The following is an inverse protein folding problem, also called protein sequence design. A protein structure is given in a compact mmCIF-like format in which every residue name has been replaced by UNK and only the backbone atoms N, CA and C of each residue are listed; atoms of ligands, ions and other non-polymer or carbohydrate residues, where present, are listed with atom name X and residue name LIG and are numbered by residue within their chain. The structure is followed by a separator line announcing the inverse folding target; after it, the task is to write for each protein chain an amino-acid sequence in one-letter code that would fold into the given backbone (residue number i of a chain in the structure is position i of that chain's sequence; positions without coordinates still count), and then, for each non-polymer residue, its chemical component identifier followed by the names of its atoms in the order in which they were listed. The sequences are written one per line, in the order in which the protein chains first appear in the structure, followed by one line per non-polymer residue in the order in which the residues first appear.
data_IF_109644934374
#
_entry.id   IF_109644934374
#
_cell.length_a   1.000
_cell.length_b   1.000
_cell.length_c   1.000
_cell.angle_alpha   90.00
_cell.angle_beta   90.00
_cell.angle_gamma   90.00
#
_symmetry.space_group_name_H-M   'P 1'
#
loop_
_entity.id
_entity.type
_entity.pdbx_description
1 polymer ?
#
# COMPACT_ATOMS: atom_id res chain seq x y z
N UNK A 1 -3.26 52.89 36.56
CA UNK A 1 -3.56 52.01 35.86
C UNK A 1 -3.53 51.98 34.34
N UNK A 2 -2.80 51.13 33.75
CA UNK A 2 -2.24 51.08 32.15
C UNK A 2 -3.41 49.84 31.80
N UNK A 3 -4.06 49.68 31.08
CA UNK A 3 -4.29 48.78 30.12
C UNK A 3 -4.03 48.86 28.84
N UNK A 4 -3.21 47.34 28.74
CA UNK A 4 -2.51 47.36 27.36
C UNK A 4 -3.80 46.57 26.60
N UNK A 5 -4.00 46.88 24.88
CA UNK A 5 -5.04 46.39 23.98
C UNK A 5 -4.01 45.75 23.24
N UNK A 6 -2.96 44.29 23.76
CA UNK A 6 -3.36 43.16 22.49
C UNK A 6 -4.11 42.61 21.83
N UNK A 7 -4.48 43.44 20.43
CA UNK A 7 -5.20 42.55 19.40
C UNK A 7 -4.73 41.46 18.96
N UNK A 8 -5.12 40.53 19.29
CA UNK A 8 -4.46 38.84 18.01
C UNK A 8 -5.25 39.09 17.28
N UNK A 9 -4.67 39.19 15.54
CA UNK A 9 -5.54 38.37 14.86
C UNK A 9 -4.90 37.50 14.62
N UNK A 10 -5.18 35.88 15.00
CA UNK A 10 -5.43 34.90 14.13
C UNK A 10 -5.17 35.11 12.63
N UNK A 11 -4.86 35.42 11.44
CA UNK A 11 -4.88 35.06 10.72
C UNK A 11 -5.05 32.78 10.14
N UNK A 12 -6.12 32.18 10.13
CA UNK A 12 -5.43 31.09 9.69
C UNK A 12 -4.92 31.09 8.32
N UNK A 13 -3.85 30.04 8.23
CA UNK A 13 -3.50 29.94 7.15
C UNK A 13 -4.32 28.12 6.73
N UNK A 14 -4.73 28.18 5.50
CA UNK A 14 -5.33 27.12 5.17
C UNK A 14 -4.10 26.08 4.73
N UNK A 15 -3.57 25.15 5.55
CA UNK A 15 -3.01 23.86 5.76
C UNK A 15 -2.99 23.20 4.55
N UNK A 16 -1.85 22.95 4.03
CA UNK A 16 -1.60 21.77 3.33
C UNK A 16 -2.53 20.83 3.83
N UNK A 17 -2.50 19.70 2.73
CA UNK A 17 -3.28 18.26 2.98
C UNK A 17 -2.50 17.42 3.90
N UNK A 18 -2.79 17.24 4.78
CA UNK A 18 -2.55 16.46 6.03
C UNK A 18 -1.71 15.00 5.45
N UNK A 19 -0.03 14.83 4.88
CA UNK A 19 0.36 14.18 4.47
C UNK A 19 0.48 12.48 4.82
N UNK A 20 -0.11 12.32 5.72
CA UNK A 20 -0.96 11.01 6.43
C UNK A 20 -2.31 10.88 6.01
N UNK A 21 -3.10 12.25 5.60
CA UNK A 21 -4.41 11.89 4.59
C UNK A 21 -4.10 11.29 3.43
N UNK A 22 -3.40 12.08 3.08
CA UNK A 22 -3.40 12.09 1.45
C UNK A 22 -2.93 10.82 1.20
N UNK A 23 -1.95 10.03 2.18
CA UNK A 23 -1.03 8.54 1.74
C UNK A 23 -2.23 7.74 2.02
N UNK A 24 -2.96 8.25 3.35
CA UNK A 24 -4.18 6.83 3.01
C UNK A 24 -5.09 7.04 2.14
N UNK A 25 -5.62 8.27 1.90
CA UNK A 25 -6.30 8.18 0.70
C UNK A 25 -5.60 7.76 -0.93
N UNK A 26 -4.63 8.14 -0.59
CA UNK A 26 -3.95 7.13 -2.23
C UNK A 26 -4.14 5.24 -1.91
N UNK A 27 -3.97 4.53 -1.25
CA UNK A 27 -4.41 3.35 -1.21
C UNK A 27 -6.08 3.43 -1.33
N UNK A 28 -7.12 3.96 -1.50
CA UNK A 28 -8.45 3.89 -1.58
C UNK A 28 -8.37 2.88 -3.21
N UNK A 29 -7.73 3.25 -4.10
CA UNK A 29 -7.55 2.36 -5.29
C UNK A 29 -7.45 1.12 -4.93
N UNK A 30 -6.91 0.31 -3.93
CA UNK A 30 -7.07 -0.88 -4.32
C UNK A 30 -7.70 -1.69 -3.61
N UNK A 31 -9.14 -0.66 -2.48
CA UNK A 31 -9.72 -1.54 -2.23
C UNK A 31 -10.85 -2.64 -3.31
N UNK A 32 -11.07 -3.66 -2.48
CA UNK A 32 -11.75 -4.70 -3.96
C UNK A 32 -11.03 -6.20 -3.72
N UNK A 33 -11.60 -6.74 -4.72
CA UNK A 33 -10.90 -7.88 -5.02
C UNK A 33 -10.70 -8.13 -5.99
N UNK A 34 -8.89 -8.35 -6.06
CA UNK A 34 -8.47 -8.96 -7.46
C UNK A 34 -8.09 -10.07 -7.78
N UNK A 35 -8.10 -10.57 -8.82
CA UNK A 35 -7.74 -11.72 -9.57
C UNK A 35 -5.62 -11.63 -10.13
N UNK A 36 -5.30 -12.28 -9.54
CA UNK A 36 -3.34 -12.37 -9.32
C UNK A 36 -2.99 -12.97 -10.91
N UNK A 37 -2.21 -12.96 -11.38
CA UNK A 37 -1.91 -13.71 -12.20
C UNK A 37 -0.22 -13.21 -12.68
N UNK A 38 0.34 -14.15 -13.02
CA UNK A 38 1.95 -13.67 -13.22
C UNK A 38 2.31 -15.23 -14.04
N UNK A 39 3.68 -15.48 -14.94
CA UNK A 39 4.34 -16.71 -15.75
C UNK A 39 4.18 -17.39 -14.19
N UNK A 40 4.35 -18.66 -14.95
CA UNK A 40 4.87 -20.33 -14.36
C UNK A 40 3.83 -20.52 -13.66
N UNK A 41 2.29 -20.33 -14.02
CA UNK A 41 1.32 -20.39 -12.85
C UNK A 41 0.99 -19.66 -11.51
N UNK A 42 2.14 -18.45 -11.46
CA UNK A 42 1.56 -17.61 -10.18
C UNK A 42 0.28 -17.18 -10.19
N UNK A 43 -0.84 -17.24 -9.32
CA UNK A 43 -1.82 -16.25 -9.08
C UNK A 43 -2.88 -16.93 -7.95
N UNK A 44 -3.70 -16.05 -8.34
CA UNK A 44 -4.66 -16.45 -6.99
C UNK A 44 -5.71 -14.51 -6.55
N UNK A 45 -5.90 -14.92 -5.62
CA UNK A 45 -7.00 -14.14 -5.20
C UNK A 45 -6.26 -12.94 -4.26
N UNK A 46 -6.58 -11.48 -4.05
CA UNK A 46 -5.86 -10.78 -3.26
C UNK A 46 -7.49 -9.94 -3.28
N UNK A 47 -7.12 -9.65 -1.61
CA UNK A 47 -8.69 -8.74 -1.01
C UNK A 47 -8.55 -7.63 -0.53
N UNK A 48 -8.75 -6.34 -0.40
CA UNK A 48 -8.50 -5.31 0.23
C UNK A 48 -10.18 -4.73 0.67
N UNK A 49 -9.98 -4.03 2.49
CA UNK A 49 -10.56 -3.25 2.96
C UNK A 49 -10.37 -3.02 3.99
N UNK A 50 -10.78 -1.52 4.07
CA UNK A 50 -10.63 -0.88 5.13
C UNK A 50 -10.94 -1.18 6.72
N UNK A 51 -10.23 -1.43 7.68
CA UNK A 51 -10.57 -2.22 8.83
C UNK A 51 -11.48 -0.67 9.43
N UNK A 52 -11.89 -0.91 10.55
CA UNK A 52 -12.78 0.14 11.41
C UNK A 52 -11.90 1.19 11.28
N UNK A 53 -12.81 2.61 11.37
CA UNK A 53 -11.91 3.99 11.81
C UNK A 53 -10.71 4.38 10.63
N UNK A 54 -10.76 3.48 9.55
CA UNK A 54 -9.75 3.99 8.61
C UNK A 54 -8.54 4.38 8.45
N UNK A 55 -7.94 3.86 9.34
CA UNK A 55 -6.23 3.79 9.65
C UNK A 55 -5.46 3.23 9.32
N UNK A 56 -5.63 1.44 8.81
CA UNK A 56 -5.28 0.25 7.72
C UNK A 56 -6.08 0.19 7.09
N UNK A 57 -5.42 -0.24 6.05
CA UNK A 57 -6.46 -1.38 4.83
C UNK A 57 -5.54 -2.33 4.81
N UNK A 58 -6.62 -3.07 4.88
CA UNK A 58 -6.18 -4.94 5.41
C UNK A 58 -6.05 -5.57 4.31
N UNK A 59 -5.36 -6.16 3.63
CA UNK A 59 -5.24 -7.06 2.54
C UNK A 59 -5.12 -8.38 2.70
N UNK A 60 -6.22 -9.52 2.72
CA UNK A 60 -5.88 -11.12 2.75
C UNK A 60 -5.66 -11.62 1.15
N UNK A 61 -4.66 -12.90 1.46
CA UNK A 61 -3.55 -12.98 0.35
C UNK A 61 -4.14 -14.34 0.25
N UNK A 62 -4.52 -14.58 -1.28
CA UNK A 62 -4.73 -16.17 -1.37
C UNK A 62 -3.78 -16.82 -2.88
N UNK A 63 -2.23 -16.93 -2.31
CA UNK A 63 -1.57 -17.19 -4.29
C UNK A 63 -1.03 -18.01 -4.08
N UNK A 64 -1.23 -19.11 -5.01
CA UNK A 64 -0.38 -20.16 -5.24
C UNK A 64 1.31 -20.06 -6.41
N UNK A 65 1.84 -20.44 -6.55
CA UNK A 65 3.17 -20.75 -7.20
C UNK A 65 3.79 -22.13 -7.20
N UNK A 66 3.12 -23.03 -8.24
CA UNK A 66 3.89 -24.07 -8.33
C UNK A 66 2.89 -25.01 -7.31
N UNK A 67 3.79 -25.97 -6.33
CA UNK A 67 3.10 -26.26 -5.00
C UNK A 67 3.05 -25.56 -3.49
N UNK A 68 3.91 -24.23 -3.81
CA UNK A 68 3.39 -23.42 -3.01
C UNK A 68 1.93 -22.61 -2.79
N UNK A 69 1.72 -22.14 -1.85
CA UNK A 69 0.60 -21.26 -1.35
C UNK A 69 0.61 -20.86 -0.17
N UNK A 70 0.85 -19.53 -0.85
CA UNK A 70 0.75 -18.11 0.17
C UNK A 70 -0.62 -17.62 0.45
N UNK A 71 -0.72 -17.99 1.75
CA UNK A 71 -1.81 -17.57 2.41
C UNK A 71 -1.25 -16.36 3.69
N UNK A 72 -2.30 -15.44 3.78
CA UNK A 72 -1.95 -14.39 4.85
C UNK A 72 -3.28 -13.09 5.14
N UNK A 73 -2.29 -12.22 6.24
CA UNK A 73 -3.06 -10.95 6.24
C UNK A 73 -2.14 -10.40 6.22
N UNK A 74 -2.16 -8.94 5.61
CA UNK A 74 -1.37 -7.76 5.49
C UNK A 74 -2.13 -6.33 6.39
N UNK A 75 -1.80 -5.67 7.05
CA UNK A 75 -2.33 -4.60 7.66
C UNK A 75 -1.20 -3.17 7.36
N UNK A 76 -1.64 -2.66 6.33
CA UNK A 76 -1.01 -1.19 5.63
C UNK A 76 -1.61 -0.15 6.43
N UNK A 77 -0.74 1.06 6.85
CA UNK A 77 -0.97 2.00 7.67
C UNK A 77 -0.05 3.45 7.04
N UNK A 78 -0.54 4.55 8.35
CA UNK A 78 0.51 5.45 8.01
C UNK A 78 1.84 4.99 9.60
N UNK A 79 3.05 5.42 9.17
CA UNK A 79 3.63 5.19 10.38
C UNK A 79 4.41 6.59 10.58
N UNK A 80 4.09 7.39 11.50
CA UNK A 80 4.55 8.55 11.87
C UNK A 80 5.75 8.76 12.19
N UNK A 81 6.71 8.29 12.78
CA UNK A 81 8.04 8.16 12.77
C UNK A 81 9.01 8.15 11.68
N UNK A 82 8.26 7.01 10.57
CA UNK A 82 9.54 7.11 8.99
C UNK A 82 8.48 8.06 8.39
N UNK A 83 7.27 8.50 8.98
CA UNK A 83 6.44 9.38 7.62
C UNK A 83 6.26 8.72 6.15
N UNK A 84 6.02 7.31 6.42
CA UNK A 84 5.73 6.86 5.02
C UNK A 84 4.55 5.87 5.65
N UNK A 85 3.51 4.84 4.30
CA UNK A 85 2.88 4.21 4.33
C UNK A 85 3.69 2.80 5.02
N UNK A 86 3.95 1.93 5.85
CA UNK A 86 4.36 0.89 6.14
C UNK A 86 3.27 -0.37 6.51
N UNK A 87 3.52 -1.38 6.00
CA UNK A 87 2.45 -2.83 6.55
C UNK A 87 3.37 -4.00 6.82
N UNK A 88 2.60 -4.67 7.97
CA UNK A 88 2.85 -5.57 8.45
C UNK A 88 2.39 -7.31 7.62
N UNK A 89 2.98 -8.35 7.21
CA UNK A 89 1.94 -9.62 6.53
C UNK A 89 2.36 -10.68 7.55
N UNK A 90 1.72 -11.51 7.86
CA UNK A 90 1.11 -11.91 8.77
C UNK A 90 0.69 -13.48 7.82
N UNK A 91 1.97 -14.32 7.69
CA UNK A 91 1.98 -15.59 6.56
C UNK A 91 1.18 -16.61 7.04
N UNK A 92 0.87 -17.73 6.54
CA UNK A 92 0.28 -18.59 7.48
C UNK A 92 1.29 -20.15 7.47
N UNK A 93 2.20 -20.07 7.23
CA UNK A 93 3.93 -20.65 7.42
C UNK A 93 4.28 -19.95 9.37
N UNK A 94 3.90 -18.87 9.33
CA UNK A 94 4.79 -17.82 10.56
C UNK A 94 5.39 -16.84 9.96
N UNK A 95 5.50 -16.59 8.94
CA UNK A 95 5.94 -15.19 8.40
C UNK A 95 5.51 -13.66 9.10
N UNK A 96 6.30 -13.37 9.32
CA UNK A 96 6.21 -12.17 9.49
C UNK A 96 7.07 -10.55 8.81
N UNK A 97 6.31 -10.31 7.46
CA UNK A 97 7.18 -9.30 7.08
C UNK A 97 6.56 -8.15 6.54
N UNK A 98 7.84 -7.37 6.44
CA UNK A 98 7.12 -5.88 6.51
C UNK A 98 7.82 -5.11 5.47
N UNK A 99 6.68 -3.85 4.99
CA UNK A 99 6.85 -3.54 3.60
C UNK A 99 6.63 -1.74 3.65
N UNK A 100 7.04 -1.16 2.74
CA UNK A 100 6.65 0.11 2.79
C UNK A 100 6.18 0.32 1.06
N UNK A 101 4.96 1.44 1.65
CA UNK A 101 4.14 1.49 0.14
C UNK A 101 4.12 3.11 -0.05
N UNK A 102 4.38 3.19 -1.12
CA UNK A 102 4.46 4.78 -2.35
C UNK A 102 2.95 4.43 -2.80
N UNK A 103 2.30 5.38 -3.33
CA UNK A 103 1.33 5.39 -4.86
C UNK A 103 1.37 7.01 -5.18
N UNK A 104 2.03 7.00 -6.59
CA UNK A 104 1.88 8.29 -7.08
C UNK A 104 1.32 7.62 -8.51
N UNK A 105 0.65 8.99 -8.69
CA UNK A 105 -0.40 9.14 -9.64
C UNK A 105 -1.31 7.83 -10.06
N UNK A 106 -0.85 6.63 -11.31
CA UNK A 106 -1.11 5.53 -11.06
C UNK A 106 -0.06 4.33 -11.37
N UNK A 107 1.23 4.95 -10.82
CA UNK A 107 2.20 3.71 -9.82
C UNK A 107 2.15 3.49 -8.13
N UNK A 108 2.13 1.91 -8.79
CA UNK A 108 2.32 1.73 -7.43
C UNK A 108 3.32 1.12 -6.76
N UNK A 109 4.52 1.31 -6.12
CA UNK A 109 5.79 1.09 -5.54
C UNK A 109 5.66 0.36 -4.31
N UNK A 110 6.12 -0.96 -3.77
CA UNK A 110 5.84 -1.89 -2.66
C UNK A 110 7.26 -2.44 -2.80
N UNK A 111 8.33 -2.10 -1.61
CA UNK A 111 9.82 -2.19 -0.95
C UNK A 111 9.64 -3.17 0.26
N UNK A 112 10.37 -4.31 -0.01
CA UNK A 112 10.61 -5.36 0.79
C UNK A 112 11.40 -4.75 2.44
N UNK A 113 10.40 -4.26 3.61
CA UNK A 113 11.34 -3.35 4.45
C UNK A 113 10.98 -2.23 3.79
N UNK A 114 12.08 -1.34 3.93
CA UNK A 114 12.25 0.44 3.73
C UNK A 114 12.56 0.68 2.15
N UNK A 115 12.42 1.73 1.82
CA UNK A 115 12.56 2.47 0.34
C UNK A 115 13.91 2.27 -0.34
N UNK A 116 14.74 1.87 0.72
CA UNK A 116 16.16 1.67 0.38
C UNK A 116 16.30 0.06 -0.01
N UNK A 117 15.38 -0.66 -0.29
CA UNK A 117 15.49 -1.60 -0.37
C UNK A 117 15.47 -2.05 -2.17
N UNK A 118 16.76 -2.95 -2.49
CA UNK A 118 16.61 -3.67 -3.68
C UNK A 118 15.54 -4.09 -4.28
N UNK A 119 14.93 -4.99 -3.64
CA UNK A 119 13.82 -5.78 -3.54
C UNK A 119 12.21 -5.13 -3.45
N UNK A 120 11.69 -4.90 -4.41
CA UNK A 120 10.19 -3.95 -4.87
C UNK A 120 9.58 -4.47 -5.86
N UNK A 121 8.16 -4.28 -5.83
CA UNK A 121 7.58 -4.29 -6.68
C UNK A 121 6.98 -2.65 -7.56
N UNK A 122 7.65 -2.68 -8.91
CA UNK A 122 6.68 -1.48 -9.36
C UNK A 122 5.17 -1.69 -10.25
N UNK A 123 4.21 -1.35 -10.17
CA UNK A 123 3.12 -1.59 -11.13
C UNK A 123 2.41 -0.77 -11.30
N UNK A 124 1.83 -0.35 -12.24
CA UNK A 124 0.54 0.87 -12.76
C UNK A 124 -0.55 -0.12 -12.94
N UNK A 125 -1.08 1.28 -12.73
CA UNK A 125 -2.89 1.32 -12.91
C UNK A 125 -3.30 1.26 -13.99
N UNK A 126 -4.15 0.72 -14.74
CA UNK A 126 -4.91 1.39 -15.99
C UNK A 126 -5.88 2.35 -15.79
N UNK A 127 -6.33 3.17 -16.51
CA UNK A 127 -6.79 4.31 -16.46
C UNK A 127 -8.42 4.23 -15.85
N UNK A 128 -8.66 3.42 -16.18
CA UNK A 128 -10.32 2.61 -15.26
C UNK A 128 -9.83 1.93 -13.90
N UNK A 129 -8.39 1.93 -13.43
CA UNK A 129 -8.55 1.23 -12.34
C UNK A 129 -8.65 -0.18 -12.51
N UNK A 130 -8.86 -1.14 -12.86
CA UNK A 130 -9.56 -2.56 -12.92
C UNK A 130 -8.41 -2.98 -13.15
N UNK A 131 -7.11 -2.56 -13.50
CA UNK A 131 -6.00 -3.24 -14.00
C UNK A 131 -4.64 -2.85 -12.96
N UNK A 132 -3.90 -3.38 -12.11
CA UNK A 132 -2.45 -2.83 -12.14
C UNK A 132 -1.90 -3.68 -12.40
N UNK A 133 -0.84 -3.67 -13.62
CA UNK A 133 0.40 -5.11 -14.44
C UNK A 133 1.64 -4.53 -13.86
N UNK A 134 2.59 -4.83 -13.42
CA UNK A 134 3.95 -4.49 -12.96
C UNK A 134 5.26 -5.92 -12.69
N UNK A 135 6.16 -5.52 -11.92
CA UNK A 135 7.02 -6.39 -11.57
C UNK A 135 7.66 -6.42 -10.42
N UNK A 136 8.03 -7.70 -9.59
CA UNK A 136 8.85 -7.87 -8.48
C UNK A 136 10.24 -7.82 -9.13
N UNK A 137 11.33 -7.09 -8.58
CA UNK A 137 12.36 -7.04 -8.75
C UNK A 137 13.27 -7.25 -7.72
N UNK A 138 14.22 -8.11 -7.54
CA UNK A 138 15.45 -7.82 -6.57
C UNK A 138 16.81 -8.47 -7.83
N UNK A 139 17.96 -8.35 -6.22
CA UNK A 139 19.21 -8.63 -7.12
C UNK A 139 19.50 -10.11 -7.46
N UNK A 140 19.35 -10.38 -9.00
CA UNK A 140 19.80 -11.83 -9.19
C UNK A 140 18.01 -12.41 -9.46
N UNK A 141 17.49 -11.54 -9.45
CA UNK A 141 15.63 -12.26 -10.28
C UNK A 141 14.28 -11.48 -9.88
N UNK A 142 13.43 -11.78 -10.23
CA UNK A 142 12.16 -11.11 -10.25
C UNK A 142 11.14 -11.93 -11.19
N UNK A 143 9.52 -11.27 -11.10
CA UNK A 143 8.81 -11.41 -11.92
C UNK A 143 7.73 -10.69 -12.09
N UNK A 144 7.12 -10.85 -13.45
CA UNK A 144 6.10 -10.14 -13.61
C UNK A 144 5.02 -10.51 -12.96
N UNK A 145 3.62 -9.76 -12.67
CA UNK A 145 2.66 -10.06 -12.18
C UNK A 145 1.64 -8.88 -12.44
N UNK A 146 0.45 -9.13 -12.47
CA UNK A 146 -0.80 -8.61 -13.16
C UNK A 146 -1.97 -8.78 -12.24
N UNK A 147 -2.34 -7.79 -11.29
CA UNK A 147 -3.86 -7.67 -10.63
C UNK A 147 -5.09 -7.12 -11.29
N UNK A 148 -6.24 -8.13 -11.41
CA UNK A 148 -6.93 -7.33 -12.00
C UNK A 148 -8.66 -7.25 -11.18
N UNK A 149 -9.48 -6.79 -11.29
CA UNK A 149 -10.17 -6.48 -10.26
C UNK A 149 -10.99 -7.55 -10.44
N UNK A 150 -11.57 -8.53 -9.31
CA UNK A 150 -13.13 -9.50 -9.55
C UNK A 150 -14.64 -8.71 -9.51
N UNK A 151 -15.55 -9.39 -10.79
CA UNK A 151 -16.17 -8.70 -10.86
C UNK A 151 -17.07 -8.62 -9.70
#
# INVERSE_FOLDING_TARGET
MSTDTSTDTSTGTALAPDARAAALRSLDRLVGRWTVSGPGGHGGEVRYAWADGGCWLVQHVDLRSGDEHDRGVEYIGWDETAGELRSHFFGSRGELLEYTYRVEGDLLTIWFGGTDSPARFEGRFSADGTVNAGAWRWPGGGYETTMTRAG
#
